data_IF_327152451235
#
_entry.id   IF_327152451235
#
_cell.length_a   1.000
_cell.length_b   1.000
_cell.length_c   1.000
_cell.angle_alpha   90.00
_cell.angle_beta   90.00
_cell.angle_gamma   90.00
#
_symmetry.space_group_name_H-M   'P 1'
#
loop_
_entity.id
_entity.type
_entity.pdbx_description
1 polymer ?
#
# COMPACT_ATOMS: atom_id res chain seq x y z
N UNK A 1 -39.25 63.09 -20.95
CA UNK A 1 -39.69 63.07 -19.54
C UNK A 1 -39.58 61.30 -19.83
N UNK A 2 -38.15 61.07 -18.65
CA UNK A 2 -38.67 59.84 -18.11
C UNK A 2 -39.26 58.48 -19.15
N UNK A 3 -37.43 57.76 -19.28
CA UNK A 3 -37.32 56.16 -18.80
C UNK A 3 -36.28 55.18 -19.43
N UNK A 4 -35.84 54.53 -19.15
CA UNK A 4 -35.30 53.65 -18.75
C UNK A 4 -33.80 53.07 -19.40
N UNK A 5 -32.91 53.33 -18.24
CA UNK A 5 -31.32 52.75 -18.59
C UNK A 5 -31.31 51.19 -17.78
N UNK A 6 -31.70 50.39 -18.69
CA UNK A 6 -31.91 49.04 -18.40
C UNK A 6 -29.89 47.73 -17.85
N UNK A 7 -29.46 48.50 -16.53
CA UNK A 7 -28.35 47.52 -16.62
C UNK A 7 -28.61 46.29 -16.35
N UNK A 8 -28.24 45.44 -16.79
CA UNK A 8 -28.26 43.94 -17.06
C UNK A 8 -27.13 43.30 -16.37
N UNK A 9 -27.25 43.63 -14.73
CA UNK A 9 -25.80 42.62 -13.87
C UNK A 9 -26.08 40.84 -14.11
N UNK A 10 -25.22 40.90 -14.84
CA UNK A 10 -25.15 39.44 -14.91
C UNK A 10 -24.81 38.60 -13.59
N UNK A 11 -24.79 38.12 -12.65
CA UNK A 11 -24.42 37.33 -11.78
C UNK A 11 -24.10 36.23 -12.22
N UNK A 12 -22.79 36.36 -11.71
CA UNK A 12 -22.15 35.26 -12.48
C UNK A 12 -22.09 34.42 -10.95
N UNK A 13 -22.91 33.65 -10.67
CA UNK A 13 -23.27 32.12 -9.56
C UNK A 13 -21.88 31.24 -9.97
N UNK A 14 -20.88 31.63 -9.28
CA UNK A 14 -20.03 30.41 -9.37
C UNK A 14 -20.49 28.95 -8.46
N UNK A 15 -20.84 28.00 -9.22
CA UNK A 15 -20.90 27.10 -8.05
C UNK A 15 -19.98 26.23 -7.96
N UNK A 16 -19.40 26.55 -6.63
CA UNK A 16 -17.98 25.26 -6.04
C UNK A 16 -18.83 23.89 -6.10
N UNK A 17 -18.68 23.24 -6.54
CA UNK A 17 -19.15 21.90 -6.31
C UNK A 17 -18.04 21.86 -5.66
N UNK A 18 -18.22 21.10 -4.31
CA UNK A 18 -17.15 20.81 -3.51
C UNK A 18 -16.95 19.11 -3.94
N UNK A 19 -16.35 18.90 -4.79
CA UNK A 19 -15.78 17.49 -5.15
C UNK A 19 -15.32 16.52 -3.64
N UNK A 20 -16.26 15.64 -3.49
CA UNK A 20 -15.69 15.54 -1.96
C UNK A 20 -14.55 14.29 -2.46
N UNK A 21 -13.42 14.30 -2.08
CA UNK A 21 -12.49 13.61 -2.44
C UNK A 21 -12.78 12.13 -2.12
N UNK A 22 -12.60 11.46 -3.16
CA UNK A 22 -12.66 9.95 -2.79
C UNK A 22 -11.57 9.30 -2.27
N UNK A 23 -11.94 8.63 -0.92
CA UNK A 23 -11.76 7.90 -0.27
C UNK A 23 -10.48 6.58 -0.58
N UNK A 24 -9.64 6.60 -1.18
CA UNK A 24 -8.80 5.69 -1.63
C UNK A 24 -8.30 4.87 -0.57
N UNK A 25 -7.65 3.67 -1.21
CA UNK A 25 -7.07 2.87 -0.14
C UNK A 25 -5.92 3.50 0.33
N UNK A 26 -5.34 4.64 -0.57
CA UNK A 26 -4.00 5.56 0.51
C UNK A 26 -5.11 6.11 1.87
N UNK A 27 -5.59 6.53 1.76
CA UNK A 27 -6.54 7.60 2.56
C UNK A 27 -6.64 6.61 4.07
N UNK A 28 -7.38 5.10 3.89
CA UNK A 28 -7.92 4.56 5.00
C UNK A 28 -6.72 3.67 5.54
N UNK A 29 -5.77 3.48 4.36
CA UNK A 29 -4.41 2.91 5.63
C UNK A 29 -3.60 3.95 5.97
N UNK A 30 -3.73 5.15 5.63
CA UNK A 30 -3.05 6.04 6.57
C UNK A 30 -4.26 6.35 7.55
N UNK A 31 -5.16 6.58 7.44
CA UNK A 31 -5.67 6.95 9.00
C UNK A 31 -5.71 5.36 9.74
N UNK A 32 -6.18 4.50 9.40
CA UNK A 32 -5.83 3.42 10.15
C UNK A 32 -4.29 3.01 11.07
N UNK A 33 -3.54 3.63 10.33
CA UNK A 33 -1.69 3.21 10.30
C UNK A 33 -1.38 4.32 11.74
N UNK A 34 -2.22 5.25 11.51
CA UNK A 34 -2.25 6.80 12.55
C UNK A 34 -2.89 6.93 13.78
N UNK A 35 -3.50 6.11 13.46
CA UNK A 35 -4.71 5.63 14.84
C UNK A 35 -4.74 4.66 15.78
N UNK A 36 -4.14 3.69 15.19
CA UNK A 36 -4.52 2.17 15.89
C UNK A 36 -3.82 2.12 17.27
N UNK A 37 -4.49 2.25 18.01
CA UNK A 37 -3.12 2.15 18.99
C UNK A 37 -2.38 0.60 19.37
N UNK A 38 -1.09 0.89 19.96
CA UNK A 38 -0.11 -0.11 20.12
C UNK A 38 -0.58 -1.24 20.54
N UNK A 39 -1.36 -1.74 21.57
CA UNK A 39 -2.36 -2.79 21.96
C UNK A 39 -3.54 -3.32 21.39
N UNK A 40 -3.64 -2.59 20.47
CA UNK A 40 -4.93 -2.53 19.67
C UNK A 40 -4.78 -3.18 17.95
N UNK A 41 -3.23 -3.56 17.62
CA UNK A 41 -2.29 -4.03 16.31
C UNK A 41 -1.55 -5.54 16.82
N UNK A 42 -1.71 -6.29 15.53
CA UNK A 42 -0.89 -7.37 15.92
C UNK A 42 -1.13 -8.42 14.49
N UNK A 43 0.24 -9.02 14.30
CA UNK A 43 0.35 -9.68 12.91
C UNK A 43 -0.52 -11.07 13.23
N UNK A 44 -1.29 -11.43 12.62
CA UNK A 44 -2.09 -12.63 12.47
C UNK A 44 -2.06 -13.40 11.34
N UNK A 45 -2.19 -14.74 11.08
CA UNK A 45 -2.82 -15.24 10.04
C UNK A 45 -4.23 -15.81 10.26
N UNK A 46 -5.00 -15.87 11.41
CA UNK A 46 -5.99 -16.20 12.40
C UNK A 46 -7.47 -14.84 11.41
N UNK A 47 -8.52 -15.37 12.19
CA UNK A 47 -9.63 -14.42 11.92
C UNK A 47 -9.07 -12.56 11.45
N UNK A 48 -9.06 -11.97 10.69
CA UNK A 48 -8.38 -10.82 10.52
C UNK A 48 -9.82 -10.21 11.08
N UNK A 49 -8.88 -8.91 11.79
CA UNK A 49 -10.25 -7.79 11.80
C UNK A 49 -9.38 -6.55 11.84
N UNK A 50 -10.09 -5.61 11.19
CA UNK A 50 -9.84 -4.43 10.63
C UNK A 50 -10.66 -3.37 10.53
N UNK A 51 -10.86 -2.45 11.84
CA UNK A 51 -12.02 -1.61 12.09
C UNK A 51 -11.39 0.03 12.13
N UNK A 52 -12.03 0.61 11.61
CA UNK A 52 -12.01 2.20 11.52
C UNK A 52 -12.95 2.69 12.95
N UNK A 53 -12.87 3.83 13.25
CA UNK A 53 -13.21 4.50 14.73
C UNK A 53 -14.52 5.25 14.16
N UNK A 54 -15.75 4.58 14.69
CA UNK A 54 -16.93 5.27 14.14
C UNK A 54 -17.72 4.47 12.86
N UNK A 55 -16.84 3.52 11.94
CA UNK A 55 -17.77 2.72 10.75
C UNK A 55 -18.13 1.69 11.50
N UNK A 56 -19.37 1.06 10.99
CA UNK A 56 -20.37 0.17 11.46
C UNK A 56 -19.85 0.20 13.36
N UNK A 57 -20.45 1.12 13.79
CA UNK A 57 -20.46 1.22 15.27
C UNK A 57 -19.02 0.87 15.92
N UNK A 58 -17.87 0.76 15.52
CA UNK A 58 -16.42 0.90 15.96
C UNK A 58 -16.29 1.88 16.90
N UNK A 59 -16.01 1.57 18.30
CA UNK A 59 -15.73 2.54 19.38
C UNK A 59 -13.97 2.75 19.13
N UNK A 60 -13.29 2.07 18.62
CA UNK A 60 -12.00 2.45 18.41
C UNK A 60 -11.46 2.18 16.61
N UNK A 61 -10.20 2.33 16.77
CA UNK A 61 -9.51 1.34 15.56
C UNK A 61 -8.68 0.34 15.98
N UNK A 62 -8.73 -0.81 14.94
CA UNK A 62 -8.48 -1.87 15.25
C UNK A 62 -7.82 -2.88 13.95
N UNK A 63 -6.60 -3.06 14.07
CA UNK A 63 -6.00 -4.23 13.03
C UNK A 63 -4.92 -4.86 13.40
N UNK A 64 -5.42 -6.50 13.00
CA UNK A 64 -5.08 -7.70 13.33
C UNK A 64 -5.06 -8.53 12.79
N UNK A 65 -4.15 -8.49 11.79
CA UNK A 65 -4.30 -9.50 10.40
C UNK A 65 -2.80 -9.42 9.74
N UNK A 66 -2.66 -10.06 8.84
CA UNK A 66 -1.32 -9.99 7.89
C UNK A 66 -1.51 -9.22 7.23
N UNK A 67 0.12 -9.06 6.35
CA UNK A 67 -0.11 -7.99 5.17
C UNK A 67 -1.39 -7.88 4.14
N UNK A 68 -1.47 -9.41 3.65
CA UNK A 68 -2.79 -9.68 2.80
C UNK A 68 -4.07 -8.90 3.22
N UNK A 69 -4.28 -9.20 4.47
CA UNK A 69 -5.80 -9.09 5.03
C UNK A 69 -5.90 -7.55 5.42
N UNK A 70 -4.64 -6.70 5.78
CA UNK A 70 -4.56 -5.86 5.61
C UNK A 70 -5.24 -4.72 4.19
N UNK A 71 -4.45 -5.11 3.19
CA UNK A 71 -4.76 -4.81 1.77
C UNK A 71 -6.26 -5.01 1.48
N UNK A 72 -6.65 -6.29 1.80
CA UNK A 72 -8.24 -6.71 1.43
C UNK A 72 -8.96 -6.23 2.35
N UNK A 73 -8.65 -5.57 3.56
CA UNK A 73 -9.98 -5.07 4.45
C UNK A 73 -9.91 -3.42 3.61
N UNK A 74 -8.68 -2.97 3.29
CA UNK A 74 -8.26 -1.46 2.78
C UNK A 74 -9.14 -1.27 1.60
N UNK A 75 -9.43 -2.20 0.54
CA UNK A 75 -10.07 -2.36 -0.93
C UNK A 75 -11.09 -2.04 -0.64
N UNK A 76 -11.74 -2.93 0.42
CA UNK A 76 -13.20 -3.33 0.30
C UNK A 76 -14.10 -2.19 1.13
N UNK A 77 -12.98 -1.57 2.13
CA UNK A 77 -13.37 -0.04 2.53
C UNK A 77 -13.84 0.94 1.89
N UNK A 78 -12.40 1.21 0.77
CA UNK A 78 -12.55 2.06 -0.15
C UNK A 78 -13.56 2.11 -1.14
N UNK A 79 -13.75 0.52 -1.59
CA UNK A 79 -14.73 0.68 -2.62
C UNK A 79 -16.02 0.01 -2.06
N UNK A 80 -16.39 0.31 -0.82
CA UNK A 80 -17.33 -0.11 0.20
C UNK A 80 -18.30 -1.36 -0.68
N UNK A 81 -17.11 -2.63 -0.74
CA UNK A 81 -17.84 -3.99 -1.27
C UNK A 81 -17.66 -4.77 0.53
N UNK A 82 -18.60 -5.91 -0.12
CA UNK A 82 -18.23 -7.26 0.71
C UNK A 82 -17.10 -8.29 0.35
N UNK A 83 -17.17 -9.32 1.24
CA UNK A 83 -16.12 -10.28 0.86
C UNK A 83 -16.82 -10.91 -0.85
N UNK A 84 -17.81 -11.41 -0.99
CA UNK A 84 -18.53 -11.79 -2.13
C UNK A 84 -17.97 -11.23 -3.26
N UNK A 85 -18.04 -9.80 -3.26
CA UNK A 85 -17.57 -8.88 -4.19
C UNK A 85 -15.99 -8.87 -4.23
N UNK A 86 -15.00 -8.67 -3.23
CA UNK A 86 -14.08 -8.74 -3.40
C UNK A 86 -13.29 -9.85 -3.73
N UNK A 87 -13.78 -11.30 -3.43
CA UNK A 87 -13.11 -12.36 -3.94
C UNK A 87 -13.64 -12.89 -5.21
N UNK A 88 -14.34 -12.50 -5.68
CA UNK A 88 -15.34 -12.70 -7.01
C UNK A 88 -14.32 -11.56 -8.02
N UNK A 89 -14.23 -10.09 -7.83
CA UNK A 89 -13.22 -9.41 -8.28
C UNK A 89 -11.59 -10.18 -8.40
N UNK A 90 -11.38 -10.63 -7.26
CA UNK A 90 -9.69 -11.09 -6.83
C UNK A 90 -9.86 -12.34 -7.97
N UNK A 91 -11.20 -13.17 -8.33
CA UNK A 91 -10.87 -14.11 -8.67
C UNK A 91 -10.59 -15.55 -7.70
N UNK A 92 -11.40 -15.23 -7.29
CA UNK A 92 -11.04 -16.74 -5.67
C UNK A 92 -12.41 -17.10 -4.67
N UNK A 93 -12.33 -18.43 -4.59
CA UNK A 93 -13.46 -18.93 -3.59
C UNK A 93 -12.98 -18.29 -2.30
N UNK A 94 -12.13 -18.12 -1.60
CA UNK A 94 -11.67 -17.67 -0.59
C UNK A 94 -10.77 -15.88 -0.52
N UNK A 95 -10.39 -16.04 0.89
CA UNK A 95 -9.22 -14.88 0.93
C UNK A 95 -8.64 -14.77 -0.16
N UNK A 96 -8.05 -13.54 -0.52
CA UNK A 96 -6.39 -13.69 -1.26
C UNK A 96 -5.47 -13.50 -0.32
N UNK A 97 -4.36 -14.03 -1.30
CA UNK A 97 -2.74 -14.16 -0.31
C UNK A 97 -2.12 -12.71 -1.15
N UNK A 98 -1.03 -12.38 -1.08
CA UNK A 98 -0.23 -11.84 -1.14
C UNK A 98 0.44 -12.37 -2.76
N UNK A 99 0.61 -13.86 -2.84
CA UNK A 99 0.84 -14.51 -3.74
C UNK A 99 -0.45 -13.89 -5.18
N UNK A 100 -1.47 -14.19 -4.81
CA UNK A 100 -2.82 -13.60 -5.58
C UNK A 100 -2.48 -12.44 -5.88
N UNK A 101 -2.38 -11.24 -5.37
CA UNK A 101 -2.03 -9.81 -5.56
C UNK A 101 -0.85 -10.18 -6.75
N UNK A 102 -0.26 -10.87 -6.33
CA UNK A 102 1.37 -10.42 -7.60
C UNK A 102 0.39 -11.16 -9.11
N UNK A 103 -0.19 -12.54 -8.75
CA UNK A 103 -0.80 -12.62 -10.56
C UNK A 103 -1.64 -12.26 -10.93
N UNK A 104 -2.82 -11.30 -10.13
CA UNK A 104 -3.58 -10.23 -10.45
C UNK A 104 -2.89 -9.54 -10.97
N UNK A 105 -2.29 -8.92 -10.62
CA UNK A 105 -1.56 -7.76 -11.09
C UNK A 105 -0.70 -8.05 -12.35
N UNK A 106 0.12 -8.95 -12.90
CA UNK A 106 0.39 -9.55 -13.75
C UNK A 106 -0.05 -9.73 -15.03
N UNK A 107 -1.14 -10.07 -14.40
CA UNK A 107 -2.62 -10.44 -15.28
C UNK A 107 -3.46 -9.39 -16.35
N UNK A 108 -2.86 -8.43 -15.15
CA UNK A 108 -3.91 -6.92 -15.35
C UNK A 108 -5.13 -7.04 -15.17
N UNK A 109 -6.14 -8.34 -13.97
CA UNK A 109 -6.49 -8.29 -13.54
C UNK A 109 -7.29 -7.39 -12.60
N UNK A 110 -7.93 -5.60 -12.62
CA UNK A 110 -8.28 -5.47 -11.65
C UNK A 110 -7.20 -4.90 -11.04
N UNK A 111 -6.10 -4.63 -11.84
CA UNK A 111 -4.93 -3.92 -11.47
C UNK A 111 -4.11 -3.33 -13.06
N UNK A 112 -3.83 -2.46 -13.11
CA UNK A 112 -2.79 -1.96 -13.99
C UNK A 112 -1.17 -2.63 -13.58
N UNK A 113 -0.23 -2.97 -13.80
CA UNK A 113 1.12 -3.70 -13.44
C UNK A 113 2.14 -2.75 -13.81
N UNK A 114 2.89 -2.73 -12.94
CA UNK A 114 4.41 -1.77 -13.67
C UNK A 114 5.36 -2.68 -12.74
N UNK A 115 6.77 -2.46 -13.80
CA UNK A 115 7.85 -3.14 -13.41
C UNK A 115 8.83 -1.76 -13.19
N UNK A 116 8.31 -0.70 -13.62
CA UNK A 116 9.34 0.35 -13.70
C UNK A 116 8.84 0.74 -12.34
N UNK A 117 10.01 1.58 -11.67
CA UNK A 117 9.92 2.31 -9.91
C UNK A 117 9.21 3.77 -10.51
N UNK A 118 9.67 3.98 -12.19
CA UNK A 118 9.41 5.62 -12.02
C UNK A 118 7.75 5.66 -12.09
N UNK A 119 7.07 4.13 -12.09
CA UNK A 119 5.38 4.88 -12.38
C UNK A 119 4.94 4.37 -11.32
N UNK A 120 5.54 3.91 -10.21
CA UNK A 120 4.74 3.74 -8.61
C UNK A 120 4.58 4.95 -8.37
N UNK A 121 3.13 5.18 -7.53
CA UNK A 121 2.43 6.03 -7.48
C UNK A 121 1.95 6.26 -5.73
N UNK A 122 2.09 6.87 -4.82
CA UNK A 122 1.18 6.63 -3.47
C UNK A 122 -0.17 6.10 -3.88
N UNK A 123 -0.65 4.92 -3.29
CA UNK A 123 -1.70 4.38 -3.38
C UNK A 123 -1.91 3.26 -4.21
N UNK A 124 -0.89 2.89 -5.03
CA UNK A 124 -0.41 1.60 -5.39
C UNK A 124 -0.11 0.47 -4.50
N UNK A 125 -0.03 -0.53 -4.62
CA UNK A 125 0.98 -1.77 -3.95
C UNK A 125 1.89 -2.05 -4.74
N UNK A 126 2.70 -2.75 -3.48
CA UNK A 126 4.06 -3.88 -3.82
C UNK A 126 3.80 -5.09 -3.84
N UNK A 127 3.70 -5.90 -4.60
CA UNK A 127 3.23 -7.42 -4.36
C UNK A 127 4.66 -8.37 -4.19
N UNK A 128 4.76 -9.08 -3.36
CA UNK A 128 6.04 -10.28 -3.58
C UNK A 128 5.29 -11.10 -3.80
N UNK A 129 5.63 -12.32 -4.59
CA UNK A 129 5.55 -13.57 -4.62
C UNK A 129 6.75 -14.70 -4.39
N UNK A 130 6.77 -15.30 -2.88
CA UNK A 130 7.79 -16.44 -2.87
C UNK A 130 8.03 -17.64 -3.55
N UNK A 131 8.98 -17.96 -3.93
CA UNK A 131 8.73 -19.45 -4.04
C UNK A 131 8.12 -20.46 -3.47
N UNK A 132 7.78 -21.56 -4.40
CA UNK A 132 6.48 -22.26 -3.73
C UNK A 132 6.81 -23.49 -2.38
N UNK A 133 8.39 -23.71 -2.90
CA UNK A 133 8.89 -24.41 -1.30
C UNK A 133 8.94 -23.50 -0.12
N UNK A 134 8.53 -22.26 -0.02
CA UNK A 134 8.66 -21.68 1.27
C UNK A 134 7.24 -21.53 1.71
N UNK A 135 6.91 -21.41 2.99
CA UNK A 135 5.49 -21.24 3.97
C UNK A 135 4.61 -20.58 3.60
N UNK A 136 5.30 -19.61 3.22
CA UNK A 136 4.82 -17.61 3.15
C UNK A 136 4.66 -17.78 1.53
N UNK A 137 3.42 -16.91 1.47
CA UNK A 137 2.98 -16.88 0.19
C UNK A 137 3.76 -15.85 -0.69
N UNK A 138 4.21 -14.76 0.27
CA UNK A 138 4.57 -13.90 0.01
C UNK A 138 4.52 -12.84 0.81
N UNK A 139 4.72 -11.30 0.29
CA UNK A 139 4.40 -10.09 1.43
C UNK A 139 3.57 -9.27 0.06
N UNK A 140 3.02 -7.84 0.50
CA UNK A 140 2.53 -7.09 0.16
C UNK A 140 2.06 -5.86 1.06
N UNK A 141 2.41 -4.84 0.34
CA UNK A 141 2.33 -3.41 1.22
C UNK A 141 2.17 -2.10 0.17
N UNK A 142 1.38 -1.21 1.22
CA UNK A 142 1.24 -0.38 0.31
C UNK A 142 1.88 1.04 0.08
N UNK A 143 2.10 1.66 -0.62
CA UNK A 143 2.89 2.63 -1.23
C UNK A 143 1.91 4.35 -0.49
N UNK A 144 2.63 4.42 0.16
CA UNK A 144 2.75 6.33 0.59
C UNK A 144 2.71 7.42 0.22
N UNK A 145 4.33 7.52 -0.19
CA UNK A 145 5.27 8.38 -0.65
C UNK A 145 5.45 7.92 -2.18
N UNK A 146 6.04 9.05 -2.95
CA UNK A 146 6.34 8.89 -4.31
C UNK A 146 7.94 7.93 -4.04
N UNK A 147 8.04 6.60 -5.16
CA UNK A 147 9.76 6.72 -4.58
C UNK A 147 10.60 7.76 -4.70
N UNK A 148 11.82 6.99 -4.23
CA UNK A 148 13.20 8.32 -3.86
C UNK A 148 14.28 8.11 -4.59
N UNK A 149 14.84 7.69 -5.36
CA UNK A 149 16.25 7.95 -5.76
C UNK A 149 17.58 7.96 -4.60
N UNK A 150 17.87 7.20 -4.20
CA UNK A 150 18.76 7.20 -3.19
C UNK A 150 20.43 6.93 -3.40
N UNK A 151 21.23 8.10 -2.79
CA UNK A 151 23.00 7.66 -3.31
C UNK A 151 23.29 6.11 -2.57
N UNK A 152 23.70 5.26 -3.64
CA UNK A 152 23.82 3.78 -2.71
C UNK A 152 24.07 3.68 -1.57
N UNK A 153 24.08 2.88 -0.70
CA UNK A 153 24.12 2.54 0.86
C UNK A 153 24.11 0.65 0.50
N UNK A 154 24.95 0.19 1.17
CA UNK A 154 24.80 -1.29 1.20
C UNK A 154 24.03 -2.08 1.78
N UNK A 155 23.59 -3.61 1.39
CA UNK A 155 24.47 -3.78 0.14
C UNK A 155 24.34 -3.03 -1.30
N UNK A 156 25.87 -2.79 -1.54
CA UNK A 156 25.68 -2.47 -3.00
C UNK A 156 26.09 -3.80 -4.18
N UNK A 157 25.09 -3.14 -5.43
CA UNK A 157 24.89 -4.53 -6.45
C UNK A 157 25.06 -3.51 -7.72
N UNK A 158 26.19 -4.25 -8.39
CA UNK A 158 26.89 -3.43 -9.56
C UNK A 158 25.52 -3.41 -10.79
N UNK A 159 25.64 -2.03 -11.39
CA UNK A 159 25.11 -1.70 -12.39
C UNK A 159 23.38 -1.43 -12.00
N UNK A 160 23.27 -1.37 -10.53
CA UNK A 160 21.94 -0.94 -10.12
C UNK A 160 21.84 0.49 -9.55
N UNK A 161 20.52 1.12 -9.45
CA UNK A 161 20.24 1.99 -8.37
C UNK A 161 19.49 1.85 -7.78
N UNK A 162 19.61 2.55 -6.28
CA UNK A 162 19.00 2.45 -5.59
C UNK A 162 17.48 3.20 -4.85
N UNK A 163 16.54 3.20 -4.40
CA UNK A 163 15.13 3.77 -4.62
C UNK A 163 14.91 3.22 -3.00
N UNK A 164 14.10 4.49 -2.04
CA UNK A 164 13.49 4.06 -0.93
C UNK A 164 11.92 4.72 -1.12
N UNK A 165 11.20 3.36 -1.03
CA UNK A 165 9.68 4.03 -1.03
C UNK A 165 9.31 3.98 0.57
N UNK A 166 8.79 5.15 0.86
CA UNK A 166 7.67 4.80 2.19
C UNK A 166 6.64 4.12 1.78
N UNK A 167 5.84 3.09 2.76
CA UNK A 167 5.09 2.05 2.36
C UNK A 167 4.51 1.81 4.09
N UNK A 168 3.12 1.25 4.00
CA UNK A 168 2.37 0.77 5.27
C UNK A 168 2.33 -0.66 4.99
N UNK A 169 2.33 -1.53 5.93
CA UNK A 169 2.32 -2.85 5.96
C UNK A 169 1.61 -3.40 7.47
N UNK A 170 1.49 -4.58 7.40
CA UNK A 170 1.09 -5.33 8.51
C UNK A 170 2.05 -6.88 8.49
N UNK A 171 3.05 -6.99 9.36
CA UNK A 171 4.17 -7.43 9.83
C UNK A 171 4.27 -7.92 11.07
N UNK A 172 5.11 -8.79 11.12
CA UNK A 172 5.76 -9.48 12.47
C UNK A 172 6.78 -8.39 12.73
N UNK A 173 7.92 -7.77 11.70
CA UNK A 173 9.25 -7.24 12.00
C UNK A 173 8.58 -5.56 11.29
N UNK A 174 9.75 -4.63 11.37
CA UNK A 174 9.75 -3.34 11.33
C UNK A 174 10.94 -3.14 9.78
N UNK A 175 10.94 -2.42 9.35
CA UNK A 175 11.37 -1.54 7.87
C UNK A 175 12.71 -1.09 8.59
N UNK A 176 13.33 -1.44 9.59
CA UNK A 176 14.66 -0.59 10.18
C UNK A 176 14.47 0.38 11.08
N UNK A 177 15.43 1.37 11.65
CA UNK A 177 15.37 2.10 12.86
C UNK A 177 14.37 2.88 12.81
N UNK A 178 13.63 3.66 11.60
CA UNK A 178 12.98 4.67 11.09
C UNK A 178 11.45 3.77 10.81
N UNK A 179 11.39 2.62 11.23
CA UNK A 179 9.87 2.17 11.12
C UNK A 179 9.06 2.80 12.68
N UNK A 180 7.81 2.83 12.29
CA UNK A 180 6.98 3.50 13.49
C UNK A 180 6.88 2.25 14.50
N UNK A 181 7.14 1.03 14.43
CA UNK A 181 7.16 0.00 15.15
C UNK A 181 8.33 -0.27 15.91
N UNK A 182 9.37 0.53 15.68
CA UNK A 182 10.99 0.47 16.59
C UNK A 182 11.03 0.41 17.76
N UNK A 183 11.35 -0.15 18.89
CA UNK A 183 10.97 0.07 19.93
C UNK A 183 12.78 0.56 20.41
N UNK A 184 13.67 0.45 19.57
CA UNK A 184 15.03 0.57 20.40
C UNK A 184 15.96 -0.90 20.28
N UNK A 185 16.96 -0.61 20.25
CA UNK A 185 17.92 -1.97 20.37
C UNK A 185 17.43 -2.93 19.76
N UNK A 186 17.17 -2.72 18.52
CA UNK A 186 16.56 -3.39 17.53
C UNK A 186 15.71 -4.77 17.53
N UNK A 187 14.76 -4.24 18.56
CA UNK A 187 13.28 -4.55 18.89
C UNK A 187 11.96 -3.86 18.08
N UNK A 188 11.28 -4.72 17.95
CA UNK A 188 10.13 -4.25 16.88
C UNK A 188 8.66 -4.54 17.69
N UNK A 189 7.57 -3.39 17.69
CA UNK A 189 5.95 -4.34 18.01
C UNK A 189 6.08 -5.32 16.75
N UNK A 190 4.99 -5.71 17.02
CA UNK A 190 4.35 -6.34 15.59
C UNK A 190 2.82 -5.16 15.19
N UNK A 191 2.45 -6.11 13.92
CA UNK A 191 1.35 -5.37 13.57
C UNK A 191 1.49 -4.65 12.76
N UNK A 192 0.89 -3.31 12.20
CA UNK A 192 0.73 -2.32 11.20
C UNK A 192 1.79 -1.20 12.04
N UNK A 193 2.44 -0.74 10.98
CA UNK A 193 3.38 0.06 10.74
C UNK A 193 3.66 0.51 9.32
N UNK A 194 4.16 2.04 9.66
CA UNK A 194 5.28 2.44 8.10
C UNK A 194 6.86 2.48 8.36
N UNK A 195 7.20 2.12 7.41
CA UNK A 195 8.77 2.54 7.21
C UNK A 195 9.31 2.38 5.82
N UNK A 196 10.40 2.41 5.36
CA UNK A 196 11.29 2.28 3.82
C UNK A 196 11.32 0.93 3.83
N UNK A 197 10.80 0.37 2.58
CA UNK A 197 11.40 -0.16 1.52
C UNK A 197 12.02 -0.02 0.31
N UNK A 198 12.89 -0.87 0.31
CA UNK A 198 14.48 -0.52 -0.84
C UNK A 198 14.40 -1.02 -1.95
N UNK A 199 14.50 -0.28 -3.15
CA UNK A 199 14.19 -0.86 -4.61
C UNK A 199 15.19 -1.09 -5.13
N UNK A 200 16.11 -1.66 -5.70
CA UNK A 200 17.41 -1.92 -6.87
C UNK A 200 16.36 -2.11 -8.13
N UNK A 201 16.67 -1.15 -9.29
CA UNK A 201 16.88 -1.08 -10.22
C UNK A 201 18.09 -0.88 -11.18
N UNK A 202 17.62 -0.93 -12.97
CA UNK A 202 18.55 -0.64 -13.85
C UNK A 202 18.60 0.65 -14.02
N UNK A 203 18.96 1.02 -14.91
CA UNK A 203 19.30 2.57 -15.30
C UNK A 203 17.95 3.06 -15.96
N UNK A 204 16.67 2.08 -16.94
CA UNK A 204 16.07 2.67 -17.01
C UNK A 204 14.84 2.47 -15.83
N UNK A 205 15.30 2.07 -14.85
CA UNK A 205 13.66 1.89 -13.76
C UNK A 205 13.51 0.31 -13.80
N UNK A 206 13.60 -0.48 -14.26
CA UNK A 206 13.23 -1.71 -14.04
C UNK A 206 13.60 -2.28 -12.76
N UNK A 207 12.54 -2.49 -12.05
CA UNK A 207 13.02 -3.35 -11.30
C UNK A 207 13.75 -4.91 -10.65
N UNK A 208 14.62 -4.80 -10.34
CA UNK A 208 16.01 -6.11 -10.27
C UNK A 208 15.61 -6.94 -8.70
N UNK A 209 15.50 -5.83 -8.04
CA UNK A 209 15.84 -6.34 -6.42
C UNK A 209 14.81 -5.96 -5.70
N UNK A 210 15.77 -5.87 -4.02
CA UNK A 210 15.01 -5.13 -2.70
C UNK A 210 15.60 -5.69 -1.63
N UNK A 211 15.56 -4.42 -1.01
CA UNK A 211 16.34 -4.44 0.87
C UNK A 211 14.52 -4.15 1.30
N UNK A 212 14.38 -5.39 2.71
CA UNK A 212 13.25 -5.07 3.61
C UNK A 212 13.62 -3.82 4.08
N UNK A 213 14.78 -2.56 4.08
CA UNK A 213 14.98 -1.68 4.89
C UNK A 213 16.09 -0.94 4.33
N UNK A 214 15.99 0.47 4.72
CA UNK A 214 17.29 1.27 4.29
C UNK A 214 18.58 0.77 5.10
N UNK A 215 18.64 0.03 5.92
CA UNK A 215 19.65 -0.15 6.76
C UNK A 215 20.77 -0.90 6.16
N UNK A 216 22.06 -0.61 5.90
CA UNK A 216 23.41 -1.52 5.64
C UNK A 216 23.16 -2.84 5.74
N UNK A 217 23.08 -3.11 6.74
CA UNK A 217 23.01 -4.76 7.20
C UNK A 217 21.76 -5.50 6.84
N UNK A 218 20.45 -4.66 6.18
CA UNK A 218 19.28 -5.12 5.38
C UNK A 218 19.89 -6.45 4.04
N UNK A 219 20.00 -7.01 4.23
CA UNK A 219 19.87 -8.34 3.18
C UNK A 219 19.03 -8.46 1.84
N UNK A 220 19.99 -7.98 0.55
CA UNK A 220 19.69 -7.66 -0.95
C UNK A 220 18.82 -9.35 -1.20
N UNK A 221 17.73 -9.08 -1.90
CA UNK A 221 16.61 -9.76 -2.22
C UNK A 221 17.17 -9.75 -3.73
N UNK A 222 17.17 -11.08 -4.79
CA UNK A 222 16.65 -10.73 -5.92
C UNK A 222 15.66 -10.88 -6.09
N UNK A 223 14.99 -10.25 -7.61
CA UNK A 223 13.60 -10.21 -7.89
C UNK A 223 13.08 -11.09 -9.05
N UNK A 224 13.90 -12.26 -9.37
CA UNK A 224 13.40 -13.07 -9.96
C UNK A 224 13.55 -14.22 -9.60
N UNK A 225 13.94 -14.66 -7.86
CA UNK A 225 13.50 -15.14 -7.16
C UNK A 225 12.65 -15.21 -5.94
N UNK A 226 12.51 -13.98 -5.56
CA UNK A 226 10.91 -12.99 -4.95
C UNK A 226 10.82 -12.05 -5.92
N UNK A 227 9.85 -12.41 -6.69
CA UNK A 227 9.73 -11.88 -7.60
C UNK A 227 8.44 -10.63 -7.10
N UNK A 228 8.96 -9.24 -7.14
CA UNK A 228 8.11 -8.24 -7.27
C UNK A 228 7.49 -7.02 -8.29
N UNK A 229 6.13 -6.90 -8.42
CA UNK A 229 5.47 -5.95 -9.56
C UNK A 229 4.72 -5.36 -8.12
N UNK A 230 4.80 -4.04 -8.92
CA UNK A 230 3.95 -2.48 -8.66
C UNK A 230 2.85 -3.22 -9.11
N UNK A 231 0.75 -2.87 -8.20
CA UNK A 231 -0.01 -2.61 -9.07
C UNK A 231 -0.48 -1.25 -8.39
N UNK A 232 -1.63 -0.73 -9.41
CA UNK A 232 -2.37 0.00 -9.21
C UNK A 232 -3.77 -0.31 -9.73
N UNK A 233 -4.81 -0.28 -8.36
CA UNK A 233 -5.77 -0.71 -8.95
C UNK A 233 -6.93 0.13 -10.32
N UNK A 234 -6.66 -0.80 -11.21
CA UNK A 234 -7.70 -0.32 -12.03
C UNK A 234 -8.90 -0.56 -12.47
N UNK A 235 -9.82 0.33 -11.95
CA UNK A 235 -11.62 0.07 -11.58
C UNK A 235 -12.55 -0.82 -12.13
N UNK A 236 -12.51 -2.14 -11.96
CA UNK A 236 -13.72 -2.79 -12.24
C UNK A 236 -14.18 -3.86 -11.03
N UNK A 237 -14.85 -2.85 -10.54
CA UNK A 237 -15.80 -3.51 -8.91
C UNK A 237 -17.42 -3.42 -9.67
#
# INVERSE_FOLDING_TARGET
MKKNLLLLCFLFLFVISSFAQEKTILYWGELLQKNTPADNTYYTHKSPVVKWKGIDGASDYECKTDCSGLINQLIKQAYNINDDTFNKWMHKKKRAYARDYYNQIKKGNGFQGFSNIKDAKPGDVIAIKFPKLMDDTGHIMLITEAAQEIEPIEPTVLGTKQWKIKIIDESGHGHGTTDTRYLGNGKYRNGIGTGYFRIYTDSTGEILGYCWSTETGSKYREGDVRKVIIGRIDKKF
#
